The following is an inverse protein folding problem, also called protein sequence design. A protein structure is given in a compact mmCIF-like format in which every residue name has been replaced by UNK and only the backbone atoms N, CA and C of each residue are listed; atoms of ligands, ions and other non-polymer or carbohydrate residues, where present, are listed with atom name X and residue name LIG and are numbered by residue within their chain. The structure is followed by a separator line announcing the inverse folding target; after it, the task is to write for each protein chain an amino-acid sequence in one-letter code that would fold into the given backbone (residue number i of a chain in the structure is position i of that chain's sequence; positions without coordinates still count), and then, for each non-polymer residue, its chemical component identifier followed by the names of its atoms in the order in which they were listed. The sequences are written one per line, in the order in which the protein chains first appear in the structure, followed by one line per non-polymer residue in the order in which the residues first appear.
data_IF_397648581674
#
_entry.id   IF_397648581674
#
_cell.length_a   1.000
_cell.length_b   1.000
_cell.length_c   1.000
_cell.angle_alpha   90.00
_cell.angle_beta   90.00
_cell.angle_gamma   90.00
#
_symmetry.space_group_name_H-M   'P 1'
#
loop_
_entity.id
_entity.type
_entity.pdbx_description
1 polymer ?
#
# COMPACT_ATOMS: atom_id res chain seq x y z
N UNK A 1 3.55 -15.49 8.62
CA UNK A 1 2.68 -14.81 7.82
C UNK A 1 2.30 -15.81 6.78
N UNK A 2 0.91 -15.89 6.13
CA UNK A 2 0.63 -16.71 5.02
C UNK A 2 1.31 -16.35 3.93
N UNK A 3 1.52 -14.96 3.26
CA UNK A 3 1.95 -14.42 2.28
C UNK A 3 3.48 -13.91 2.92
N UNK A 4 4.59 -13.92 1.98
CA UNK A 4 5.76 -13.24 2.35
C UNK A 4 5.35 -12.20 2.48
N UNK A 5 6.35 -11.02 3.28
CA UNK A 5 6.22 -9.73 3.51
C UNK A 5 6.34 -8.92 2.44
N UNK A 6 7.12 -9.35 1.38
CA UNK A 6 7.59 -9.01 0.31
C UNK A 6 6.52 -8.60 -0.75
N UNK A 7 5.80 -9.50 -0.48
CA UNK A 7 3.91 -9.50 -1.26
C UNK A 7 3.57 -8.09 -0.62
N UNK A 8 3.13 -7.33 0.58
CA UNK A 8 2.36 -6.66 1.02
C UNK A 8 3.25 -5.18 0.75
N UNK A 9 4.48 -5.44 0.55
CA UNK A 9 5.08 -4.24 -0.11
C UNK A 9 4.96 -3.92 -1.14
N UNK A 10 4.90 -4.80 -2.19
CA UNK A 10 4.76 -5.05 -3.80
C UNK A 10 3.51 -4.39 -4.20
N UNK A 11 2.35 -4.82 -3.21
CA UNK A 11 1.21 -4.42 -3.23
C UNK A 11 0.76 -2.41 -3.03
N UNK A 12 1.69 -2.36 -1.71
CA UNK A 12 1.90 -0.71 -1.21
C UNK A 12 2.53 0.08 -2.51
N UNK A 13 3.64 -0.79 -3.01
CA UNK A 13 4.83 0.37 -3.98
C UNK A 13 3.60 0.43 -5.28
N UNK A 14 2.72 -0.83 -5.90
CA UNK A 14 1.90 -0.87 -6.94
C UNK A 14 0.44 0.38 -6.89
N UNK A 15 0.03 0.24 -5.31
CA UNK A 15 -1.01 1.09 -5.37
C UNK A 15 -0.73 2.40 -4.97
N UNK A 16 0.50 2.80 -4.91
CA UNK A 16 1.02 4.24 -5.09
C UNK A 16 1.10 4.79 -6.45
N UNK A 17 2.10 3.54 -7.40
CA UNK A 17 2.12 3.95 -8.50
C UNK A 17 0.82 4.34 -9.72
N UNK A 18 0.03 4.02 -9.08
CA UNK A 18 -1.65 3.80 -9.61
C UNK A 18 -2.41 5.19 -8.91
N UNK A 19 -1.91 5.47 -7.77
CA UNK A 19 -2.07 6.89 -7.30
C UNK A 19 -1.47 8.08 -8.32
N UNK A 20 -0.23 7.71 -8.16
CA UNK A 20 0.75 8.67 -9.20
C UNK A 20 0.24 9.15 -10.03
N UNK A 21 -0.37 7.76 -10.67
CA UNK A 21 -0.65 7.79 -12.52
C UNK A 21 -2.31 8.51 -12.53
N UNK A 22 -2.89 8.81 -11.39
CA UNK A 22 -4.30 9.04 -11.02
C UNK A 22 -4.84 7.89 -11.52
N UNK A 23 -4.59 6.53 -11.94
CA UNK A 23 -5.58 5.55 -12.12
C UNK A 23 -6.00 4.88 -10.31
N UNK A 24 -7.66 5.51 -10.63
CA UNK A 24 -7.83 5.05 -9.20
C UNK A 24 -8.98 3.77 -9.29
N UNK A 25 -8.60 3.04 -10.06
CA UNK A 25 -9.47 1.80 -10.26
C UNK A 25 -8.28 0.92 -9.84
N UNK A 26 -7.00 1.24 -10.46
CA UNK A 26 -5.96 0.05 -10.12
C UNK A 26 -5.62 0.44 -8.73
N UNK A 27 -5.49 1.47 -8.37
CA UNK A 27 -5.29 1.67 -7.03
C UNK A 27 -6.29 0.96 -6.14
N UNK A 28 -7.62 0.75 -5.99
CA UNK A 28 -8.88 0.26 -5.51
C UNK A 28 -8.26 -1.09 -5.04
N UNK A 29 -8.34 -1.43 -6.76
CA UNK A 29 -7.94 -2.84 -6.79
C UNK A 29 -6.98 -3.96 -5.89
N UNK A 30 -5.24 -2.77 -5.87
CA UNK A 30 -4.50 -2.98 -4.87
C UNK A 30 -5.03 -3.22 -3.22
N UNK A 31 -5.91 -1.60 -2.62
CA UNK A 31 -6.08 -2.03 -1.54
C UNK A 31 -7.43 -3.17 -1.68
N UNK A 32 -8.46 -3.30 -2.25
CA UNK A 32 -9.40 -4.33 -1.99
C UNK A 32 -8.36 -6.26 -1.76
N UNK A 33 -7.11 -6.09 -2.45
CA UNK A 33 -6.15 -7.20 -2.92
C UNK A 33 -5.42 -7.42 -1.44
N UNK A 34 -4.92 -6.29 -0.88
CA UNK A 34 -4.17 -6.23 0.56
C UNK A 34 -5.56 -6.50 1.48
N UNK A 35 -6.36 -6.18 1.38
CA UNK A 35 -8.06 -6.63 2.43
C UNK A 35 -8.07 -8.82 2.39
N UNK A 36 -7.81 -8.84 0.99
CA UNK A 36 -7.90 -10.54 0.77
C UNK A 36 -6.96 -11.28 1.45
N UNK A 37 -5.64 -10.60 1.06
CA UNK A 37 -4.66 -11.16 1.86
C UNK A 37 -4.37 -11.20 3.59
N UNK A 38 -4.72 -9.92 4.34
CA UNK A 38 -4.81 -10.04 4.93
C UNK A 38 -6.11 -10.86 5.90
N UNK A 39 -7.33 -11.37 5.13
CA UNK A 39 -7.87 -12.36 5.81
C UNK A 39 -7.70 -13.38 6.04
N UNK A 40 -6.36 -14.23 5.63
CA UNK A 40 -6.11 -15.45 5.60
C UNK A 40 -4.89 -15.25 6.78
N UNK A 41 -4.98 -14.14 7.47
CA UNK A 41 -3.59 -13.69 8.54
C UNK A 41 -3.95 -14.28 9.92
N UNK A 42 -3.42 -14.15 10.65
CA UNK A 42 -3.57 -14.25 11.95
C UNK A 42 -3.62 -12.45 12.21
N UNK A 43 -4.25 -11.78 13.20
CA UNK A 43 -4.52 -10.76 13.94
C UNK A 43 -3.22 -10.10 14.31
N UNK A 44 -2.13 -10.30 14.56
CA UNK A 44 -0.89 -10.03 14.46
C UNK A 44 -0.23 -9.62 13.41
N UNK A 45 -0.03 -10.66 12.53
CA UNK A 45 0.21 -10.88 11.12
C UNK A 45 -0.39 -9.89 10.22
N UNK A 46 -1.68 -9.88 10.07
CA UNK A 46 -2.60 -8.93 10.01
C UNK A 46 -1.85 -7.22 9.93
N UNK A 47 -1.22 -7.31 11.04
CA UNK A 47 -0.99 -5.88 11.48
C UNK A 47 0.75 -5.86 10.94
N UNK A 48 1.15 -6.44 11.36
CA UNK A 48 2.97 -6.48 10.53
C UNK A 48 2.61 -5.82 9.02
N UNK A 49 1.47 -6.87 8.21
CA UNK A 49 1.12 -6.61 7.00
C UNK A 49 0.68 -5.32 6.28
N UNK A 50 -0.04 -4.88 7.11
CA UNK A 50 -0.72 -3.40 7.01
C UNK A 50 0.62 -2.21 7.30
N UNK A 51 0.97 -2.37 8.04
CA UNK A 51 2.34 -1.67 8.46
C UNK A 51 3.69 -1.91 7.23
N UNK A 52 3.55 -2.99 6.81
CA UNK A 52 4.22 -2.96 5.73
C UNK A 52 3.70 -2.40 4.20
N UNK A 53 2.52 -2.60 3.89
CA UNK A 53 1.92 -2.09 2.67
C UNK A 53 1.83 -0.49 3.15
N UNK A 54 1.39 0.20 4.52
CA UNK A 54 1.84 1.56 4.30
C UNK A 54 3.03 2.62 4.18
N UNK A 55 4.20 1.45 4.93
CA UNK A 55 5.21 2.24 4.60
C UNK A 55 5.59 2.03 3.22
N UNK A 56 5.27 0.81 2.49
CA UNK A 56 6.04 1.06 1.21
C UNK A 56 5.16 1.70 0.19
N UNK A 57 3.65 2.32 0.55
CA UNK A 57 2.85 2.94 -0.50
C UNK A 57 3.39 4.48 0.10
N UNK A 58 3.09 5.12 1.21
CA UNK A 58 4.09 6.67 1.38
C UNK A 58 5.53 6.78 0.94
N UNK A 59 6.30 5.31 0.89
CA UNK A 59 7.81 5.44 0.07
C UNK A 59 8.34 6.32 -1.31
N UNK A 60 6.46 5.16 -2.03
CA UNK A 60 6.81 5.48 -3.39
C UNK A 60 5.64 6.57 -3.81
N UNK A 61 4.92 7.33 -2.78
CA UNK A 61 4.00 8.03 -3.65
C UNK A 61 4.58 9.53 -3.74
N UNK A 62 4.02 10.06 -4.69
CA UNK A 62 4.70 11.47 -4.87
C UNK A 62 3.61 12.16 -5.06
N UNK A 63 3.45 12.95 -3.19
CA UNK A 63 2.69 14.05 -2.87
C UNK A 63 3.57 15.62 -3.09
N UNK A 64 2.96 16.43 -3.95
CA UNK A 64 3.17 17.83 -3.71
C UNK A 64 3.53 18.23 -2.65
N UNK A 65 4.99 18.58 -2.38
CA UNK A 65 5.15 19.68 -1.03
C UNK A 65 4.68 21.02 -1.13
N UNK A 66 3.22 21.34 -0.66
CA UNK A 66 2.97 22.89 -0.74
C UNK A 66 3.80 23.86 -0.12
N UNK A 67 5.02 23.78 -0.41
CA UNK A 67 6.25 24.92 0.44
C UNK A 67 4.77 26.21 0.37
N UNK A 68 4.45 26.61 1.44
CA UNK A 68 3.65 27.57 1.69
C UNK A 68 4.72 29.01 1.36
N UNK A 69 4.33 29.90 0.55
CA UNK A 69 4.65 31.18 0.10
C UNK A 69 4.92 31.92 0.97
N UNK A 70 6.85 32.70 1.15
CA UNK A 70 7.07 33.10 1.98
C UNK A 70 7.11 34.89 2.05
#
# INVERSE_FOLDING_TARGET
MFNPIEAYEDCGRKCAIARNENDEARAMFERQYLARMCAFETLENSRLARAAFDAAYKSARRVPSIKHFR
#
